data_IF_541871632431
#
_entry.id   IF_541871632431
#
_cell.length_a   1.000
_cell.length_b   1.000
_cell.length_c   1.000
_cell.angle_alpha   90.00
_cell.angle_beta   90.00
_cell.angle_gamma   90.00
#
_symmetry.space_group_name_H-M   'P 1'
#
loop_
_entity.id
_entity.type
_entity.pdbx_description
1 polymer ?
#
# COMPACT_ATOMS: atom_id res chain seq x y z
N UNK A 1 24.01 32.11 18.31
CA UNK A 1 23.36 30.34 18.32
C UNK A 1 21.98 30.71 18.98
N UNK A 2 21.23 30.44 18.07
CA UNK A 2 19.62 30.16 17.73
C UNK A 2 18.74 30.27 16.51
N UNK A 3 19.13 29.11 15.66
CA UNK A 3 18.83 29.27 14.42
C UNK A 3 18.78 27.80 13.68
N UNK A 4 20.16 27.11 13.97
CA UNK A 4 20.01 25.46 14.21
C UNK A 4 19.08 24.54 14.66
N UNK A 5 18.17 25.50 15.81
CA UNK A 5 16.96 24.62 16.00
C UNK A 5 15.83 24.41 15.20
N UNK A 6 15.77 25.47 14.73
CA UNK A 6 14.59 25.43 14.16
C UNK A 6 14.07 24.79 13.16
N UNK A 7 15.08 24.32 12.49
CA UNK A 7 15.32 23.29 10.94
C UNK A 7 14.99 22.09 11.66
N UNK A 8 15.55 21.60 12.67
CA UNK A 8 15.26 20.28 12.74
C UNK A 8 14.06 20.08 13.98
N UNK A 9 13.27 20.65 14.23
CA UNK A 9 12.08 21.20 14.54
C UNK A 9 10.78 20.69 13.49
N UNK A 10 11.17 21.13 12.03
CA UNK A 10 10.28 21.20 10.72
C UNK A 10 9.91 19.44 10.36
N UNK A 11 10.89 18.55 10.11
CA UNK A 11 10.94 17.21 10.18
C UNK A 11 10.91 16.87 11.54
N UNK A 12 10.50 16.99 12.22
CA UNK A 12 10.02 15.87 13.35
C UNK A 12 8.47 16.07 13.58
N UNK A 13 7.64 17.12 12.69
CA UNK A 13 6.12 17.55 12.78
C UNK A 13 5.77 17.29 11.89
N UNK A 14 5.99 16.42 10.73
CA UNK A 14 5.91 15.77 9.61
C UNK A 14 5.25 13.78 9.05
N UNK A 15 5.63 13.25 10.79
CA UNK A 15 4.85 12.39 11.17
C UNK A 15 3.29 12.38 11.67
N UNK A 16 2.64 13.07 10.11
CA UNK A 16 1.21 13.37 9.66
C UNK A 16 0.71 11.70 9.12
N UNK A 17 0.91 10.97 10.33
CA UNK A 17 0.76 9.48 9.69
C UNK A 17 -0.86 9.18 8.91
N UNK A 18 -1.55 10.72 8.12
CA UNK A 18 -2.29 10.19 7.87
C UNK A 18 -2.11 10.76 5.82
N UNK A 19 -0.66 10.66 5.76
CA UNK A 19 -0.52 10.76 4.63
C UNK A 19 0.97 10.21 3.61
N UNK A 20 1.13 8.85 4.40
CA UNK A 20 1.76 7.86 3.85
C UNK A 20 1.54 7.27 2.92
N UNK A 21 1.45 7.60 1.69
CA UNK A 21 1.22 6.15 0.94
C UNK A 21 2.33 6.09 -0.23
N UNK A 22 2.13 5.38 -1.53
CA UNK A 22 3.24 4.79 -2.18
C UNK A 22 3.71 6.18 -3.06
N UNK A 23 2.74 6.98 -3.16
CA UNK A 23 3.35 8.31 -4.37
C UNK A 23 4.35 8.84 -3.15
N UNK A 24 3.65 9.54 -2.15
CA UNK A 24 4.11 9.92 -0.75
C UNK A 24 5.94 9.18 -0.43
N UNK A 25 6.38 7.98 -0.70
CA UNK A 25 7.17 7.57 -0.50
C UNK A 25 8.17 7.25 -1.77
N UNK A 26 7.62 7.12 -3.09
CA UNK A 26 8.51 7.37 -3.94
C UNK A 26 8.85 8.85 -3.95
N UNK A 27 8.21 9.91 -4.30
CA UNK A 27 8.69 11.23 -3.51
C UNK A 27 9.65 11.23 -2.56
N UNK A 28 9.60 11.16 -1.76
CA UNK A 28 10.38 10.78 -0.26
C UNK A 28 11.67 10.44 -0.87
N UNK A 29 11.70 9.03 -1.48
CA UNK A 29 12.91 8.38 -1.67
C UNK A 29 13.92 9.13 -2.86
N UNK A 30 13.43 9.36 -3.77
CA UNK A 30 13.66 10.56 -4.69
C UNK A 30 14.25 11.78 -4.24
N UNK A 31 13.90 12.28 -2.94
CA UNK A 31 14.45 13.76 -2.61
C UNK A 31 15.27 13.50 -1.15
N UNK A 32 15.52 12.83 -0.80
CA UNK A 32 16.52 11.57 0.05
C UNK A 32 17.86 11.49 -0.92
N UNK A 33 17.85 11.01 -1.94
CA UNK A 33 18.36 11.36 -2.84
C UNK A 33 19.79 12.17 -3.07
N UNK A 34 18.90 13.58 -3.24
CA UNK A 34 19.91 14.92 -3.31
C UNK A 34 20.73 15.12 -1.93
N UNK A 35 20.47 15.17 -0.87
CA UNK A 35 21.10 15.24 0.29
C UNK A 35 22.38 14.57 0.39
N UNK A 36 23.17 14.00 -0.50
CA UNK A 36 24.51 13.04 -0.43
C UNK A 36 24.98 13.27 -1.84
N UNK A 37 25.54 14.85 -2.33
CA UNK A 37 26.18 14.42 -3.41
C UNK A 37 27.61 15.25 -3.30
N UNK A 38 28.62 14.82 -2.47
CA UNK A 38 30.11 15.13 -2.74
C UNK A 38 30.42 14.18 -4.64
N UNK A 39 30.27 15.28 -5.35
CA UNK A 39 31.08 14.58 -6.53
C UNK A 39 30.04 13.61 -7.71
N UNK A 40 29.72 14.06 -8.66
CA UNK A 40 30.08 13.38 -9.98
C UNK A 40 29.20 11.92 -10.41
N UNK A 41 27.61 11.97 -10.15
CA UNK A 41 26.71 11.66 -11.34
C UNK A 41 25.34 12.41 -10.61
N UNK A 42 24.88 13.18 -11.83
CA UNK A 42 23.70 13.66 -11.99
C UNK A 42 22.46 13.43 -12.00
N UNK A 43 22.21 12.85 -10.46
CA UNK A 43 20.43 12.28 -10.42
C UNK A 43 20.04 13.97 -9.56
N UNK A 44 19.41 14.73 -10.46
CA UNK A 44 18.37 15.82 -10.02
C UNK A 44 17.32 15.07 -9.62
N UNK A 45 16.50 16.01 -8.81
CA UNK A 45 15.44 15.83 -8.31
C UNK A 45 13.96 15.75 -9.38
N UNK A 46 13.62 14.39 -9.14
CA UNK A 46 12.17 14.07 -10.54
C UNK A 46 11.80 14.69 -10.84
N UNK A 47 11.27 14.94 -12.31
CA UNK A 47 10.36 15.99 -12.71
C UNK A 47 9.14 15.64 -12.64
N UNK A 48 8.67 16.47 -12.53
CA UNK A 48 6.74 16.09 -12.33
C UNK A 48 6.08 15.46 -13.59
N UNK A 49 7.00 15.52 -14.65
CA UNK A 49 6.83 14.53 -15.45
C UNK A 49 6.75 12.70 -15.29
N UNK A 50 7.85 13.03 -14.49
CA UNK A 50 8.44 11.25 -14.37
C UNK A 50 8.02 10.98 -12.99
N UNK A 51 7.35 11.63 -12.00
CA UNK A 51 6.12 11.81 -11.07
C UNK A 51 4.62 11.46 -11.26
N UNK A 52 4.41 11.80 -12.61
CA UNK A 52 3.25 11.54 -13.48
C UNK A 52 3.65 10.17 -14.28
N UNK A 53 4.45 10.11 -14.70
CA UNK A 53 4.45 8.71 -15.18
C UNK A 53 4.93 7.80 -14.28
N UNK A 54 5.25 7.44 -13.04
CA UNK A 54 5.11 6.43 -11.73
C UNK A 54 3.94 6.25 -12.07
N UNK A 55 2.81 7.18 -11.50
CA UNK A 55 1.74 7.53 -10.72
C UNK A 55 0.59 6.35 -12.04
N UNK A 56 1.13 6.82 -13.32
CA UNK A 56 0.45 6.46 -14.21
C UNK A 56 0.92 4.88 -14.70
N UNK A 57 1.75 4.20 -14.54
CA UNK A 57 2.53 2.83 -14.92
C UNK A 57 1.23 2.22 -13.38
N UNK A 58 2.04 2.62 -12.37
CA UNK A 58 1.38 2.19 -10.94
C UNK A 58 -0.40 1.90 -11.52
N UNK A 59 -1.26 3.41 -11.75
CA UNK A 59 -2.45 2.61 -12.20
C UNK A 59 -2.94 1.62 -13.11
N UNK A 60 -2.22 1.69 -14.05
CA UNK A 60 -1.89 0.98 -15.20
C UNK A 60 -2.44 -0.41 -14.94
N UNK A 61 -0.92 -0.39 -14.29
CA UNK A 61 -0.71 -2.40 -13.84
C UNK A 61 -1.53 -2.48 -13.17
N UNK A 62 -2.19 -2.16 -12.15
CA UNK A 62 -3.34 -2.55 -10.89
C UNK A 62 -4.67 -2.39 -11.83
N UNK A 63 -4.99 -1.54 -12.69
CA UNK A 63 -6.44 -1.66 -13.14
C UNK A 63 -6.21 -3.11 -14.27
N UNK A 64 -5.64 -3.36 -15.43
CA UNK A 64 -5.53 -3.84 -16.01
C UNK A 64 -5.38 -5.56 -15.64
N UNK A 65 -4.48 -5.33 -14.48
CA UNK A 65 -4.46 -7.14 -14.14
C UNK A 65 -5.57 -7.64 -12.66
N UNK A 66 -5.27 -7.09 -12.22
CA UNK A 66 -5.78 -7.41 -10.59
C UNK A 66 -7.33 -7.07 -10.54
N UNK A 67 -7.72 -5.03 -11.53
CA UNK A 67 -9.17 -5.13 -11.29
C UNK A 67 -9.81 -6.56 -12.30
N UNK A 68 -9.67 -6.91 -13.77
CA UNK A 68 -9.70 -7.43 -14.52
C UNK A 68 -10.04 -9.15 -13.65
N UNK A 69 -8.89 -9.74 -13.23
CA UNK A 69 -8.92 -10.64 -12.24
C UNK A 69 -9.69 -10.76 -11.22
N UNK A 70 -10.29 -9.45 -10.43
CA UNK A 70 -11.27 -9.81 -9.13
C UNK A 70 -12.68 -9.52 -10.11
N UNK A 71 -13.10 -8.80 -11.56
CA UNK A 71 -13.89 -8.83 -12.39
C UNK A 71 -14.21 -10.46 -12.56
N UNK A 72 -13.41 -10.93 -13.38
CA UNK A 72 -13.77 -12.17 -13.95
C UNK A 72 -14.16 -13.40 -12.67
N UNK A 73 -13.28 -13.25 -11.54
CA UNK A 73 -13.20 -14.07 -10.30
C UNK A 73 -14.99 -13.59 -9.64
N UNK A 74 -15.65 -12.72 -9.88
CA UNK A 74 -16.57 -12.28 -9.05
C UNK A 74 -17.77 -13.05 -10.58
N UNK A 75 -17.11 -13.06 -11.53
CA UNK A 75 -18.65 -13.36 -12.48
C UNK A 75 -18.61 -14.73 -12.21
N UNK A 76 -17.44 -15.34 -12.20
CA UNK A 76 -17.31 -16.90 -12.37
C UNK A 76 -18.01 -17.07 -10.86
N UNK A 77 -17.64 -17.03 -9.72
CA UNK A 77 -18.43 -17.27 -8.10
C UNK A 77 -19.71 -16.97 -8.83
N UNK A 78 -20.65 -15.56 -9.56
CA UNK A 78 -21.76 -15.38 -9.78
C UNK A 78 -22.71 -16.46 -11.01
N UNK A 79 -21.83 -16.72 -11.40
CA UNK A 79 -22.39 -17.89 -12.21
C UNK A 79 -22.64 -19.57 -11.70
N UNK A 80 -21.48 -19.74 -11.01
CA UNK A 80 -21.16 -21.11 -10.26
C UNK A 80 -21.68 -20.56 -8.62
N UNK A 81 -22.86 -20.85 -8.30
CA UNK A 81 -23.28 -20.81 -7.21
C UNK A 81 -23.02 -21.79 -6.07
N UNK A 82 -22.76 -23.58 -6.70
CA UNK A 82 -21.94 -24.32 -5.64
C UNK A 82 -20.43 -24.13 -5.57
N UNK A 83 -20.01 -23.02 -6.09
CA UNK A 83 -18.57 -22.76 -5.78
C UNK A 83 -18.48 -21.81 -5.29
N UNK A 84 -19.30 -20.82 -4.86
CA UNK A 84 -19.96 -19.61 -4.44
C UNK A 84 -19.94 -19.73 -2.99
N UNK A 85 -20.74 -20.84 -2.37
CA UNK A 85 -21.61 -21.77 -1.24
C UNK A 85 -19.99 -22.02 -0.94
N UNK A 86 -19.66 -23.25 -1.20
CA UNK A 86 -18.12 -23.34 -0.72
C UNK A 86 -17.28 -22.37 -0.50
N UNK A 87 -17.10 -21.53 -0.65
CA UNK A 87 -16.20 -20.28 -0.49
C UNK A 87 -16.74 -19.25 0.65
N UNK A 88 -17.75 -19.42 1.17
CA UNK A 88 -18.39 -18.98 1.88
C UNK A 88 -18.43 -19.50 2.94
N UNK A 89 -18.94 -20.81 2.45
CA UNK A 89 -18.76 -22.32 3.90
C UNK A 89 -17.49 -21.60 4.67
N UNK A 90 -16.05 -22.14 3.70
CA UNK A 90 -15.04 -21.44 4.22
C UNK A 90 -14.63 -20.66 5.19
N UNK A 91 -14.97 -19.00 4.63
CA UNK A 91 -15.14 -18.33 5.60
C UNK A 91 -15.48 -17.95 6.73
N UNK A 92 -17.18 -18.49 7.01
CA UNK A 92 -17.64 -18.72 7.81
C UNK A 92 -16.96 -19.66 8.71
N UNK A 93 -16.40 -20.55 8.30
CA UNK A 93 -16.15 -22.08 9.20
C UNK A 93 -14.86 -20.76 10.45
N UNK A 94 -13.89 -19.94 9.19
CA UNK A 94 -12.68 -19.48 10.42
C UNK A 94 -13.56 -18.00 10.99
N UNK A 95 -14.44 -17.34 10.35
CA UNK A 95 -15.51 -17.03 11.45
C UNK A 95 -15.53 -17.31 12.57
N UNK A 96 -16.39 -18.42 12.59
CA UNK A 96 -16.62 -19.62 13.90
C UNK A 96 -15.97 -19.68 14.69
N UNK A 97 -14.70 -19.95 13.86
CA UNK A 97 -13.37 -20.62 14.75
C UNK A 97 -13.02 -19.95 15.51
N UNK A 98 -12.68 -18.72 15.08
CA UNK A 98 -11.68 -16.99 16.05
C UNK A 98 -12.95 -16.76 17.22
N UNK A 99 -14.38 -16.77 16.57
CA UNK A 99 -15.54 -16.78 17.44
C UNK A 99 -15.29 -17.55 19.09
N UNK A 100 -15.19 -18.72 18.71
CA UNK A 100 -15.18 -19.66 19.99
C UNK A 100 -13.72 -19.64 20.33
N UNK A 101 -12.62 -19.46 20.10
CA UNK A 101 -11.23 -18.97 20.65
C UNK A 101 -11.56 -17.56 21.64
N UNK A 102 -12.79 -16.39 21.43
CA UNK A 102 -12.56 -15.75 21.51
C UNK A 102 -12.14 -14.00 21.01
N UNK A 103 -11.58 -14.70 19.56
CA UNK A 103 -11.07 -13.31 19.12
C UNK A 103 -12.21 -12.53 18.54
N UNK A 104 -12.17 -11.15 18.43
CA UNK A 104 -13.07 -10.32 18.34
C UNK A 104 -12.55 -9.75 16.93
N UNK A 105 -11.38 -9.78 16.49
CA UNK A 105 -10.66 -9.63 14.92
C UNK A 105 -10.27 -10.68 15.19
N UNK A 106 -9.74 -10.74 13.58
CA UNK A 106 -8.77 -12.34 12.89
C UNK A 106 -7.97 -11.49 12.61
N UNK A 107 -6.74 -12.33 12.98
CA UNK A 107 -5.31 -11.97 12.81
C UNK A 107 -4.87 -13.11 12.42
N UNK A 108 -3.79 -12.94 11.35
CA UNK A 108 -3.33 -14.04 10.00
C UNK A 108 -2.36 -15.02 11.01
N UNK A 109 -1.95 -14.56 12.33
CA UNK A 109 -0.70 -15.48 13.21
C UNK A 109 -2.03 -16.42 13.63
N UNK A 110 -3.23 -16.31 13.90
CA UNK A 110 -3.40 -16.98 15.42
C UNK A 110 -5.32 -17.15 14.25
N UNK A 111 -5.85 -17.11 13.22
CA UNK A 111 -7.01 -17.35 13.31
C UNK A 111 -6.69 -18.27 11.40
N UNK A 112 -5.62 -18.23 10.95
CA UNK A 112 -5.29 -18.98 9.56
C UNK A 112 -4.13 -20.08 9.78
N UNK A 113 -4.41 -20.94 9.37
CA UNK A 113 -2.96 -22.10 9.44
C UNK A 113 -1.87 -21.56 8.87
#
# INVERSE_FOLDING_TARGET
MSLARSVGSFCATARDSSRENLLTAVLCSNMAAEKNLDVSIGRSAPTDEEIRGNVFIFLVAGYDTTANTIQFSSLVLALHQDVQERVLDKIDAVYARAKKEGHTELSYEHDFP
#
